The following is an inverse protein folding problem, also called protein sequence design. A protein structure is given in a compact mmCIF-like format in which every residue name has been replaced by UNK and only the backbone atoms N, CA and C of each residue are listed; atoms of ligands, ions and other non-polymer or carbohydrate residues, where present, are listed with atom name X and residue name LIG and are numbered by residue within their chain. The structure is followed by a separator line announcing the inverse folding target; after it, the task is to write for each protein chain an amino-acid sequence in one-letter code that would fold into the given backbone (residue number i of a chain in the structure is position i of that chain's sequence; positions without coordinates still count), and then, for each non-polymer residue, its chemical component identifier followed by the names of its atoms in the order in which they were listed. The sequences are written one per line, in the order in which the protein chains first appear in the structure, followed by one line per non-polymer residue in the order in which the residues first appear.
data_IF_575302124277
#
_entry.id   IF_575302124277
#
_cell.length_a   1.000
_cell.length_b   1.000
_cell.length_c   1.000
_cell.angle_alpha   90.00
_cell.angle_beta   90.00
_cell.angle_gamma   90.00
#
_symmetry.space_group_name_H-M   'P 1'
#
loop_
_entity.id
_entity.type
_entity.pdbx_description
1 polymer ?
#
# COMPACT_ATOMS: atom_id res chain seq x y z
N UNK A 1 20.55 0.63 0.72
CA UNK A 1 20.00 2.00 0.99
C UNK A 1 19.55 2.61 0.20
N UNK A 2 19.80 2.16 -1.51
CA UNK A 2 19.69 3.37 -2.50
C UNK A 2 17.52 3.04 -2.92
N UNK A 3 17.06 2.50 -2.17
CA UNK A 3 15.61 2.34 -2.46
C UNK A 3 14.84 3.03 -1.04
N UNK A 4 15.25 3.70 -0.22
CA UNK A 4 14.74 4.47 0.85
C UNK A 4 14.10 5.79 0.84
N UNK A 5 14.40 6.14 -0.37
CA UNK A 5 13.84 7.35 -0.60
C UNK A 5 12.78 7.30 -1.26
N UNK A 6 12.72 6.31 -2.42
CA UNK A 6 11.95 6.01 -3.43
C UNK A 6 10.38 5.43 -2.54
N UNK A 7 10.92 4.80 -1.52
CA UNK A 7 9.86 4.40 -0.31
C UNK A 7 8.79 5.84 -0.10
N UNK A 8 9.68 6.25 0.88
CA UNK A 8 9.86 7.92 1.62
C UNK A 8 8.55 8.60 0.42
N UNK A 9 9.58 8.52 -0.30
CA UNK A 9 8.39 10.10 -1.50
C UNK A 9 7.19 9.17 -1.80
N UNK A 10 7.21 7.55 -2.04
CA UNK A 10 5.50 7.17 -2.51
C UNK A 10 4.43 6.84 -0.83
N UNK A 11 5.06 6.50 -0.10
CA UNK A 11 4.43 6.45 1.44
C UNK A 11 4.26 8.01 1.51
N UNK A 12 4.95 9.29 1.44
CA UNK A 12 4.51 10.30 2.33
C UNK A 12 3.73 10.91 0.65
N UNK A 13 3.77 10.86 -0.45
CA UNK A 13 2.51 11.59 -1.62
C UNK A 13 1.31 10.68 -1.07
N UNK A 14 1.03 8.91 -0.85
CA UNK A 14 0.13 8.79 -0.65
C UNK A 14 -0.64 9.51 0.84
N UNK A 15 0.28 9.56 2.01
CA UNK A 15 -0.12 10.35 3.07
C UNK A 15 -1.14 12.05 2.42
N UNK A 16 -0.24 12.26 1.37
CA UNK A 16 -0.38 13.62 1.57
C UNK A 16 -2.07 13.61 0.44
N UNK A 17 -2.35 12.30 -0.41
CA UNK A 17 -3.59 12.53 -1.29
C UNK A 17 -4.43 11.93 0.09
N UNK A 18 -4.12 11.06 0.65
CA UNK A 18 -5.20 10.53 1.78
C UNK A 18 -6.02 12.19 2.63
N UNK A 19 -4.80 12.69 3.25
CA UNK A 19 -4.95 13.45 4.39
C UNK A 19 -5.91 14.85 3.05
N UNK A 20 -5.40 15.00 1.77
CA UNK A 20 -6.49 16.13 1.27
C UNK A 20 -8.08 15.64 0.80
N UNK A 21 -8.32 14.47 0.58
CA UNK A 21 -9.80 13.58 0.27
C UNK A 21 -10.22 13.43 1.46
N UNK A 22 -9.59 13.37 2.43
CA UNK A 22 -10.44 13.15 4.11
C UNK A 22 -10.49 14.67 4.50
N UNK A 23 -9.58 15.93 4.73
CA UNK A 23 -10.38 16.84 5.18
C UNK A 23 -10.60 17.60 3.89
N UNK A 24 -11.25 17.59 2.45
CA UNK A 24 -12.22 17.71 1.78
C UNK A 24 -13.53 17.19 2.17
N UNK A 25 -13.36 16.63 2.13
CA UNK A 25 -14.86 15.46 2.77
C UNK A 25 -15.43 15.58 3.95
N UNK A 26 -14.51 16.67 4.99
CA UNK A 26 -15.03 17.22 6.27
C UNK A 26 -15.72 15.87 7.12
N UNK A 27 -14.75 14.42 6.97
CA UNK A 27 -15.41 13.10 7.29
C UNK A 27 -15.11 13.70 9.18
N UNK A 28 -14.35 13.98 9.61
CA UNK A 28 -13.57 13.82 11.07
C UNK A 28 -12.81 15.39 11.72
N UNK A 29 -13.06 15.52 12.63
CA UNK A 29 -11.96 16.51 13.43
C UNK A 29 -10.66 16.72 12.24
N UNK A 30 -10.00 17.27 12.09
CA UNK A 30 -8.81 17.84 11.98
C UNK A 30 -7.28 16.76 12.44
N UNK A 31 -7.25 17.04 13.44
CA UNK A 31 -6.44 16.08 14.66
C UNK A 31 -6.44 14.71 14.09
N UNK A 32 -7.78 13.82 13.91
CA UNK A 32 -8.30 12.70 13.63
C UNK A 32 -7.65 12.44 12.32
N UNK A 33 -7.89 13.34 11.07
CA UNK A 33 -7.50 13.44 9.30
C UNK A 33 -6.17 13.06 9.95
N UNK A 34 -5.50 14.13 10.42
CA UNK A 34 -3.63 14.22 10.44
C UNK A 34 -3.10 12.78 11.02
N UNK A 35 -3.83 12.46 12.18
CA UNK A 35 -2.93 11.15 12.36
C UNK A 35 -3.67 9.63 11.45
N UNK A 36 -5.00 9.45 10.57
CA UNK A 36 -5.17 8.68 9.70
C UNK A 36 -3.65 8.71 8.66
N UNK A 37 -3.82 9.90 8.02
CA UNK A 37 -3.17 10.07 7.38
C UNK A 37 -1.12 9.72 7.59
N UNK A 38 -1.35 10.43 8.53
CA UNK A 38 0.22 9.64 8.96
C UNK A 38 0.24 8.19 9.31
N UNK A 39 -0.69 7.47 9.56
CA UNK A 39 -0.74 6.31 9.83
C UNK A 39 -0.55 5.24 8.79
N UNK A 40 -1.63 6.08 7.52
CA UNK A 40 -1.25 5.85 6.49
C UNK A 40 0.10 5.83 4.90
N UNK A 41 0.53 7.08 5.48
CA UNK A 41 2.15 7.02 5.33
C UNK A 41 3.10 6.05 5.75
N UNK A 42 3.12 5.99 6.69
CA UNK A 42 3.77 5.12 7.62
C UNK A 42 3.95 3.48 7.43
N UNK A 43 2.12 3.01 6.78
CA UNK A 43 2.06 1.91 6.70
C UNK A 43 2.56 1.23 5.36
N UNK A 44 2.67 2.19 4.35
CA UNK A 44 2.46 2.04 2.92
C UNK A 44 4.19 2.07 2.86
N UNK A 45 4.81 3.25 3.52
CA UNK A 45 6.36 2.86 3.93
C UNK A 45 7.11 1.62 4.46
N UNK A 46 6.37 1.18 5.59
CA UNK A 46 6.83 -0.37 5.60
C UNK A 46 6.30 -1.09 4.90
N UNK A 47 5.54 -1.13 4.10
CA UNK A 47 5.19 -2.09 3.51
C UNK A 47 5.93 -1.76 2.13
N UNK A 48 5.99 -0.79 1.22
CA UNK A 48 7.39 -0.63 0.84
C UNK A 48 8.66 -1.11 0.81
N UNK A 49 9.19 -0.75 1.90
CA UNK A 49 10.21 -1.24 2.47
C UNK A 49 10.26 -2.59 2.69
N UNK A 50 9.33 -3.35 3.52
CA UNK A 50 9.64 -5.17 3.85
C UNK A 50 9.64 -5.78 2.16
N UNK A 51 8.88 -4.79 1.23
CA UNK A 51 8.74 -5.88 -0.25
C UNK A 51 9.94 -5.63 -0.76
N UNK A 52 10.73 -4.27 -0.72
CA UNK A 52 11.95 -3.87 -1.12
C UNK A 52 13.45 -5.15 -0.40
N UNK A 53 13.09 -5.70 0.62
CA UNK A 53 13.90 -5.91 1.38
C UNK A 53 13.92 -7.68 1.10
N UNK A 54 12.65 -8.07 1.11
CA UNK A 54 12.45 -9.20 0.76
C UNK A 54 12.38 -10.11 -0.37
N UNK A 55 12.51 -8.96 -1.73
CA UNK A 55 12.67 -9.67 -2.75
C UNK A 55 13.89 -9.08 -3.77
N UNK A 56 14.99 -9.87 -3.92
CA UNK A 56 16.06 -10.22 -4.11
C UNK A 56 16.38 -9.27 -5.40
N UNK A 57 15.05 -9.42 -6.61
CA UNK A 57 15.73 -9.30 -8.00
C UNK A 57 14.96 -8.18 -8.31
N UNK A 58 15.03 -7.26 -9.65
CA UNK A 58 14.25 -5.88 -9.66
C UNK A 58 12.71 -6.47 -10.42
N UNK A 59 12.97 -7.64 -11.05
CA UNK A 59 11.66 -8.15 -11.44
C UNK A 59 10.87 -8.82 -10.85
N UNK A 60 11.38 -9.23 -9.46
CA UNK A 60 10.45 -9.78 -8.65
C UNK A 60 9.96 -8.43 -7.38
N UNK A 61 10.82 -7.63 -7.90
CA UNK A 61 9.88 -6.04 -6.59
C UNK A 61 8.61 -5.59 -7.77
N UNK A 62 9.00 -5.70 -8.90
CA UNK A 62 7.70 -4.93 -9.93
C UNK A 62 6.54 -6.13 -9.57
N UNK A 63 6.65 -7.46 -9.67
CA UNK A 63 6.19 -8.72 -9.53
C UNK A 63 4.93 -8.52 -8.17
N UNK A 64 5.58 -8.34 -7.42
CA UNK A 64 5.07 -8.22 -6.26
C UNK A 64 4.97 -7.49 -5.65
N UNK A 65 5.75 -5.94 -5.54
CA UNK A 65 5.19 -4.81 -4.87
C UNK A 65 4.27 -4.24 -5.36
N UNK A 66 4.16 -3.69 -6.64
CA UNK A 66 3.53 -3.23 -6.99
C UNK A 66 1.81 -3.92 -6.85
N UNK A 67 1.54 -5.09 -6.87
CA UNK A 67 0.64 -5.85 -6.88
C UNK A 67 0.20 -5.18 -5.18
N UNK A 68 0.94 -5.83 -4.65
CA UNK A 68 0.91 -5.20 -2.86
C UNK A 68 0.13 -4.08 -2.16
N UNK A 69 0.93 -3.03 -3.06
CA UNK A 69 0.61 -1.59 -2.68
C UNK A 69 -0.38 -1.47 -3.08
N UNK A 70 -0.86 -1.52 -4.55
CA UNK A 70 -2.50 -1.12 -4.57
C UNK A 70 -3.69 -2.35 -3.97
N UNK A 71 -3.16 -3.73 -3.31
CA UNK A 71 -4.12 -4.80 -3.05
C UNK A 71 -4.15 -3.80 -1.36
N UNK A 72 -3.07 -3.60 -0.98
CA UNK A 72 -3.24 -2.97 0.51
C UNK A 72 -4.70 -1.25 0.25
N UNK A 73 -3.61 -0.93 -0.28
CA UNK A 73 -4.55 0.83 -0.95
C UNK A 73 -6.18 0.43 -1.08
N UNK A 74 -6.51 -0.49 -1.63
CA UNK A 74 -7.72 -0.83 -2.15
C UNK A 74 -8.53 -1.75 -1.21
N UNK A 75 -7.72 -2.54 -0.53
CA UNK A 75 -8.45 -3.67 0.67
C UNK A 75 -8.78 -2.49 2.05
N UNK A 76 -7.64 -1.51 2.43
CA UNK A 76 -8.40 -0.51 3.38
C UNK A 76 -9.39 0.03 2.77
N UNK A 77 -9.14 1.09 1.41
CA UNK A 77 -10.23 2.14 1.01
C UNK A 77 -11.41 1.06 1.04
N UNK A 78 -11.80 0.14 0.74
CA UNK A 78 -13.04 -0.28 0.20
C UNK A 78 -13.15 -0.85 2.11
N UNK A 79 -12.57 -1.57 2.93
CA UNK A 79 -12.40 -1.90 4.27
C UNK A 79 -13.10 -0.76 5.20
N UNK A 80 -12.69 0.50 5.10
CA UNK A 80 -13.42 1.68 5.63
C UNK A 80 -14.49 1.86 5.10
N UNK A 81 -14.70 1.67 4.02
CA UNK A 81 -16.50 2.14 3.41
C UNK A 81 -17.63 0.49 4.49
N UNK A 82 -16.87 -0.48 4.76
CA UNK A 82 -17.55 -1.76 5.24
C UNK A 82 -17.53 -1.33 6.90
N UNK A 83 -16.31 -1.15 7.35
CA UNK A 83 -16.32 -0.77 8.74
C UNK A 83 -15.47 -2.52 9.15
N UNK A 84 -14.73 -2.52 8.22
CA UNK A 84 -13.85 -3.50 8.44
C UNK A 84 -12.19 -3.19 7.94
N UNK A 85 -11.86 -2.34 8.22
CA UNK A 85 -10.59 -1.86 7.25
C UNK A 85 -10.05 -2.95 7.05
N UNK A 86 -9.21 -4.04 8.62
CA UNK A 86 -8.23 -4.79 8.57
C UNK A 86 -8.31 -5.92 8.07
N UNK A 87 -9.66 -6.42 7.92
CA UNK A 87 -10.02 -7.58 7.04
C UNK A 87 -10.10 -7.33 5.92
N UNK A 88 -10.85 -6.28 5.06
CA UNK A 88 -10.54 -6.10 3.43
C UNK A 88 -9.00 -5.62 3.53
N UNK A 89 -8.21 -5.00 4.29
CA UNK A 89 -6.92 -5.34 3.66
C UNK A 89 -6.15 -6.38 3.90
N UNK A 90 -6.42 -7.02 4.71
CA UNK A 90 -5.74 -8.41 4.93
C UNK A 90 -6.11 -9.34 2.98
N UNK A 91 -7.17 -9.18 3.19
CA UNK A 91 -7.97 -9.89 2.03
C UNK A 91 -7.83 -9.38 0.24
N UNK A 92 -7.11 -7.90 0.86
CA UNK A 92 -6.54 -6.95 -0.43
C UNK A 92 -4.93 -7.36 -0.90
N UNK A 93 -4.02 -7.60 0.25
CA UNK A 93 -2.53 -8.56 0.04
C UNK A 93 -2.87 -10.08 -0.25
N UNK A 94 -3.89 -10.71 0.25
CA UNK A 94 -3.98 -11.59 -0.53
C UNK A 94 -4.23 -12.32 -2.15
N UNK A 95 -5.22 -11.37 -2.52
CA UNK A 95 -4.90 -10.93 -3.50
C UNK A 95 -4.01 -10.37 -4.73
N UNK A 96 -3.27 -9.80 -4.02
CA UNK A 96 -2.12 -9.39 -4.21
C UNK A 96 -1.04 -9.90 -4.59
N UNK A 97 -0.73 -10.67 -3.88
CA UNK A 97 0.07 -12.37 -3.98
C UNK A 97 -0.32 -13.45 -4.65
N UNK A 98 -1.79 -13.52 -5.25
CA UNK A 98 -2.25 -14.26 -5.97
C UNK A 98 -1.60 -13.52 -7.48
N UNK A 99 -2.38 -12.08 -7.88
CA UNK A 99 -2.00 -11.71 -8.59
C UNK A 99 -0.53 -11.56 -9.19
N UNK A 100 0.73 -11.30 -7.98
CA UNK A 100 2.00 -11.19 -8.16
C UNK A 100 2.53 -12.37 -8.85
N UNK A 101 2.30 -13.99 -8.24
CA UNK A 101 2.19 -15.51 -8.53
C UNK A 101 2.00 -15.61 -9.61
N UNK A 102 0.62 -15.12 -10.23
CA UNK A 102 0.00 -15.05 -11.98
C UNK A 102 0.90 -14.36 -12.65
N UNK A 103 1.51 -13.25 -12.18
CA UNK A 103 2.29 -12.37 -13.32
C UNK A 103 3.76 -13.31 -13.34
N UNK A 104 4.07 -13.53 -12.36
CA UNK A 104 5.48 -14.03 -12.76
C UNK A 104 5.54 -16.01 -13.68
N UNK A 105 4.35 -16.68 -12.99
CA UNK A 105 4.05 -17.61 -14.31
C UNK A 105 3.74 -17.30 -15.41
N UNK A 106 2.88 -16.01 -16.14
CA UNK A 106 2.61 -15.49 -17.75
C UNK A 106 4.57 -15.32 -17.91
N UNK A 107 4.98 -14.27 -17.24
CA UNK A 107 6.45 -13.72 -18.21
C UNK A 107 7.32 -15.19 -17.94
N UNK A 108 7.12 -16.18 -17.37
CA UNK A 108 8.62 -16.95 -16.91
C UNK A 108 9.28 -16.95 -16.00
N UNK A 109 8.85 -15.53 -15.64
CA UNK A 109 10.05 -15.46 -14.39
C UNK A 109 9.92 -16.03 -13.30
N UNK A 110 11.09 -17.23 -12.63
CA UNK A 110 10.93 -18.01 -11.46
C UNK A 110 11.76 -17.19 -10.39
#
# INVERSE_FOLDING_TARGET
MKHTHKALVISLFLGIIFFVVNFMSHTAPLSMIIIKSLLVAITFGVLYMLTFTLLDSEERRIQYGVPLVIGVALGALIGTKLEQPIICTLVGIAIALIVGYLYGRIKGVR
#
